data_IF_806151189563
#
_entry.id   IF_806151189563
#
_cell.length_a   1.000
_cell.length_b   1.000
_cell.length_c   1.000
_cell.angle_alpha   90.00
_cell.angle_beta   90.00
_cell.angle_gamma   90.00
#
_symmetry.space_group_name_H-M   'P 1'
#
loop_
_entity.id
_entity.type
_entity.pdbx_description
1 polymer ?
#
# COMPACT_ATOMS: atom_id res chain seq x y z
N UNK A 1 38.82 3.59 -3.45
CA UNK A 1 38.69 2.48 -2.47
C UNK A 1 37.62 3.07 -1.39
N UNK A 2 36.90 4.36 -1.01
CA UNK A 2 35.88 4.58 -0.13
C UNK A 2 34.61 3.83 -0.91
N UNK A 3 34.46 3.81 -1.68
CA UNK A 3 33.32 3.70 -2.39
C UNK A 3 33.14 2.04 -2.38
N UNK A 4 33.99 1.00 -2.34
CA UNK A 4 34.26 -0.27 -2.39
C UNK A 4 33.89 -0.89 -0.64
N UNK A 5 34.69 -0.23 0.45
CA UNK A 5 34.25 -0.25 1.91
C UNK A 5 32.96 0.02 2.20
N UNK A 6 32.58 1.06 1.37
CA UNK A 6 30.82 1.55 1.69
C UNK A 6 29.70 0.11 1.26
N UNK A 7 30.42 -0.20 -0.09
CA UNK A 7 29.39 -1.41 -0.43
C UNK A 7 29.39 -2.78 0.36
N UNK A 8 30.75 -3.26 1.06
CA UNK A 8 31.45 -4.08 1.92
C UNK A 8 30.55 -4.23 3.02
N UNK A 9 30.22 -2.76 3.59
CA UNK A 9 29.48 -2.99 4.78
C UNK A 9 27.91 -2.51 4.94
N UNK A 10 27.76 -2.29 3.11
CA UNK A 10 26.04 -2.37 3.11
C UNK A 10 25.49 -3.12 2.29
N UNK A 11 26.29 -4.52 2.14
CA UNK A 11 26.20 -6.12 2.10
C UNK A 11 25.53 -6.48 2.69
N UNK A 12 26.46 -6.73 4.27
CA UNK A 12 25.47 -7.55 4.86
C UNK A 12 23.82 -6.68 5.85
N UNK A 13 24.15 -5.45 5.75
CA UNK A 13 22.62 -4.59 6.08
C UNK A 13 21.46 -4.63 5.01
N UNK A 14 21.75 -5.53 3.65
CA UNK A 14 20.78 -5.69 2.79
C UNK A 14 20.47 -6.88 3.05
N UNK A 15 21.51 -8.25 3.26
CA UNK A 15 21.18 -9.51 3.40
C UNK A 15 20.19 -10.04 5.29
N UNK A 16 21.18 -8.67 5.63
CA UNK A 16 20.29 -9.07 6.92
C UNK A 16 18.81 -8.11 7.04
N UNK A 17 18.71 -7.18 6.78
CA UNK A 17 17.12 -6.78 6.40
C UNK A 17 16.20 -7.39 5.55
N UNK A 18 16.55 -8.28 4.31
CA UNK A 18 15.62 -9.44 3.92
C UNK A 18 15.25 -10.62 5.52
N UNK A 19 16.38 -11.35 5.69
CA UNK A 19 16.00 -12.34 6.46
C UNK A 19 15.16 -11.75 7.75
N UNK A 20 15.89 -10.44 8.05
CA UNK A 20 14.84 -9.81 9.53
C UNK A 20 13.25 -10.02 9.02
N UNK A 21 13.20 -9.69 7.68
CA UNK A 21 11.58 -9.37 6.84
C UNK A 21 10.89 -10.75 7.12
N UNK A 22 11.50 -11.70 6.47
CA UNK A 22 11.35 -12.84 6.05
C UNK A 22 11.06 -13.85 8.08
N UNK A 23 11.93 -13.51 8.91
CA UNK A 23 12.13 -14.31 9.73
C UNK A 23 10.63 -13.34 10.85
N UNK A 24 10.51 -11.68 10.42
CA UNK A 24 9.60 -11.27 10.86
C UNK A 24 7.95 -11.49 10.71
N UNK A 25 7.89 -11.59 9.43
CA UNK A 25 6.79 -12.48 8.41
C UNK A 25 6.33 -13.99 8.68
N UNK A 26 7.58 -14.27 9.25
CA UNK A 26 6.80 -15.96 9.86
C UNK A 26 6.49 -15.78 11.17
N UNK A 27 7.40 -15.32 12.17
CA UNK A 27 7.03 -14.67 13.36
C UNK A 27 5.55 -14.33 13.58
N UNK A 28 5.51 -13.34 12.55
CA UNK A 28 3.76 -13.03 12.25
C UNK A 28 2.77 -13.62 12.01
N UNK A 29 3.05 -14.84 11.62
CA UNK A 29 1.99 -15.67 11.08
C UNK A 29 1.97 -16.13 11.95
N UNK A 30 3.03 -16.51 13.16
CA UNK A 30 3.00 -17.67 14.22
C UNK A 30 2.00 -17.06 14.83
N UNK A 31 2.44 -16.03 15.69
CA UNK A 31 1.91 -15.33 16.54
C UNK A 31 0.42 -14.45 15.76
N UNK A 32 0.00 -13.98 15.25
CA UNK A 32 -1.15 -13.18 14.93
C UNK A 32 -1.40 -14.08 13.47
N UNK A 33 -2.51 -15.22 14.28
CA UNK A 33 -3.13 -15.74 13.48
C UNK A 33 -4.50 -15.27 13.04
N UNK A 34 -4.63 -15.42 11.60
CA UNK A 34 -6.17 -14.44 11.05
C UNK A 34 -7.19 -15.12 11.91
N UNK A 35 -7.77 -13.86 12.44
CA UNK A 35 -9.79 -13.78 12.99
C UNK A 35 -10.40 -14.26 12.06
N UNK A 36 -10.69 -16.10 11.85
CA UNK A 36 -11.72 -16.00 11.00
C UNK A 36 -12.79 -15.99 11.56
N UNK A 37 -13.41 -14.92 11.45
CA UNK A 37 -14.69 -14.85 11.57
C UNK A 37 -15.64 -16.48 11.32
N UNK A 38 -16.54 -15.95 12.75
CA UNK A 38 -17.64 -17.38 12.02
C UNK A 38 -18.56 -17.30 10.44
N UNK A 39 -17.68 -18.36 9.71
CA UNK A 39 -18.09 -18.44 8.23
C UNK A 39 -19.56 -18.70 8.05
N UNK A 40 -20.60 -19.41 8.85
CA UNK A 40 -22.03 -19.88 9.02
C UNK A 40 -22.49 -18.47 8.99
N UNK A 41 -22.49 -17.30 9.78
CA UNK A 41 -22.90 -16.19 9.47
C UNK A 41 -24.00 -15.31 8.39
N UNK A 42 -24.90 -15.15 8.60
CA UNK A 42 -25.57 -14.81 7.55
C UNK A 42 -24.98 -13.29 7.25
N UNK A 43 -25.06 -12.35 7.94
CA UNK A 43 -24.61 -11.25 7.71
C UNK A 43 -23.24 -11.00 7.89
N UNK A 44 -23.30 -10.04 6.58
CA UNK A 44 -21.56 -9.88 6.14
C UNK A 44 -20.79 -9.30 7.12
N UNK A 45 -19.77 -9.16 7.07
CA UNK A 45 -18.61 -8.81 8.36
C UNK A 45 -18.53 -7.33 8.66
N UNK A 46 -18.98 -6.85 7.17
CA UNK A 46 -18.33 -5.63 7.36
C UNK A 46 -19.60 -4.69 6.35
N UNK A 47 -20.38 -3.79 6.31
CA UNK A 47 -21.22 -3.46 5.02
C UNK A 47 -21.08 -1.92 5.05
N UNK A 48 -19.82 -1.53 4.74
CA UNK A 48 -18.94 -0.33 4.36
C UNK A 48 -17.50 -0.88 3.50
N UNK A 49 -18.05 -2.34 2.48
CA UNK A 49 -17.08 -2.78 1.35
C UNK A 49 -15.25 -2.95 2.23
N UNK A 50 -15.74 -3.05 3.57
CA UNK A 50 -14.04 -3.31 4.12
C UNK A 50 -13.35 -2.12 4.51
N UNK A 51 -13.89 -1.06 4.10
CA UNK A 51 -13.10 0.60 4.69
C UNK A 51 -12.41 0.58 5.68
N UNK A 52 -13.23 -0.16 6.49
CA UNK A 52 -12.91 -0.38 8.10
C UNK A 52 -11.61 -1.51 8.01
N UNK A 53 -11.09 -1.76 7.41
CA UNK A 53 -10.03 -2.55 7.30
C UNK A 53 -8.78 -2.05 6.46
N UNK A 54 -8.91 -0.97 6.72
CA UNK A 54 -7.27 0.00 5.95
C UNK A 54 -7.97 -0.03 4.45
N UNK A 55 -5.99 0.77 3.75
CA UNK A 55 -6.40 0.92 2.15
C UNK A 55 -6.87 -0.38 1.69
N UNK A 56 -7.56 -0.01 0.98
CA UNK A 56 -7.68 -1.56 -0.37
C UNK A 56 -6.73 -1.30 -1.44
N UNK A 57 -6.41 -2.48 -1.81
CA UNK A 57 -5.25 -2.86 -2.64
C UNK A 57 -5.15 -1.75 -4.05
N UNK A 58 -6.03 -1.96 -4.46
CA UNK A 58 -6.53 -1.02 -5.77
C UNK A 58 -5.87 0.28 -5.84
N UNK A 59 -6.29 1.22 -4.63
CA UNK A 59 -5.77 2.70 -4.29
C UNK A 59 -4.30 2.84 -4.25
N UNK A 60 -3.72 1.60 -3.93
CA UNK A 60 -2.06 1.69 -4.21
C UNK A 60 -1.61 1.99 -5.36
N UNK A 61 -2.45 1.20 -6.40
CA UNK A 61 -2.08 1.28 -8.27
C UNK A 61 -2.39 2.29 -8.33
N UNK A 62 -4.02 2.76 -8.27
CA UNK A 62 -4.24 4.10 -8.79
C UNK A 62 -3.78 5.31 -8.28
N UNK A 63 -3.11 5.36 -6.98
CA UNK A 63 -2.62 6.42 -6.53
C UNK A 63 -1.26 6.03 -7.21
N UNK A 64 -0.66 5.28 -7.87
CA UNK A 64 0.75 5.41 -8.25
C UNK A 64 0.57 5.93 -9.87
N UNK A 65 -0.68 5.02 -10.64
CA UNK A 65 -1.00 5.60 -12.05
C UNK A 65 -1.15 6.68 -12.16
N UNK A 66 -2.37 7.54 -11.27
CA UNK A 66 -2.60 8.88 -11.11
C UNK A 66 -1.47 9.74 -10.70
N UNK A 67 -0.10 9.53 -9.84
CA UNK A 67 0.85 10.34 -9.58
C UNK A 67 2.20 10.48 -10.68
N UNK A 68 1.77 9.37 -11.82
CA UNK A 68 2.61 9.12 -12.82
C UNK A 68 2.39 9.90 -13.70
N UNK A 69 1.07 10.06 -13.70
CA UNK A 69 0.42 10.70 -15.29
C UNK A 69 -0.44 11.95 -15.02
N UNK A 70 -0.33 12.67 -13.80
CA UNK A 70 -0.30 13.63 -12.83
C UNK A 70 -0.54 15.16 -14.51
N UNK A 71 0.40 15.33 -15.01
CA UNK A 71 0.23 15.92 -16.45
C UNK A 71 -0.48 16.04 -17.27
N UNK A 72 -1.02 14.67 -17.51
CA UNK A 72 -2.56 14.78 -18.28
C UNK A 72 -3.92 15.29 -17.08
N UNK A 73 -3.81 15.29 -16.14
CA UNK A 73 -5.75 15.30 -15.63
C UNK A 73 -5.12 17.00 -15.61
N UNK A 74 -5.93 18.05 -16.94
CA UNK A 74 -6.14 19.23 -16.36
C UNK A 74 -7.41 19.42 -17.92
N UNK A 75 -7.28 20.81 -17.30
CA UNK A 75 -8.58 21.23 -18.35
C UNK A 75 -9.76 20.87 -17.39
N UNK A 76 -10.75 20.49 -17.97
CA UNK A 76 -11.96 20.63 -17.39
C UNK A 76 -12.53 19.14 -17.23
N UNK A 77 -11.99 18.38 -16.19
CA UNK A 77 -11.98 17.18 -15.50
C UNK A 77 -13.42 17.08 -14.77
N UNK A 78 -13.49 15.76 -15.19
CA UNK A 78 -15.39 15.26 -14.18
C UNK A 78 -14.55 14.47 -13.42
N UNK A 79 -14.75 13.96 -12.13
CA UNK A 79 -14.57 12.59 -11.02
C UNK A 79 -15.99 12.64 -10.85
N UNK A 80 -16.65 10.91 -10.63
CA UNK A 80 -17.83 10.60 -10.07
C UNK A 80 -17.69 10.46 -8.54
N UNK A 81 -18.57 10.74 -7.81
CA UNK A 81 -19.02 11.03 -6.84
C UNK A 81 -18.14 11.79 -5.92
N UNK A 82 -16.65 11.96 -5.71
CA UNK A 82 -15.70 12.88 -5.19
C UNK A 82 -15.20 13.38 -6.16
N UNK A 83 -14.35 14.67 -5.27
CA UNK A 83 -13.20 15.61 -6.64
C UNK A 83 -11.92 15.10 -5.99
N UNK A 84 -11.85 13.86 -5.37
CA UNK A 84 -10.31 13.63 -4.58
C UNK A 84 -9.43 13.77 -5.21
N UNK A 85 -9.51 12.96 -6.49
CA UNK A 85 -8.52 12.90 -7.11
C UNK A 85 -7.81 13.78 -7.76
N UNK A 86 -8.79 14.18 -8.69
CA UNK A 86 -8.43 15.45 -9.25
C UNK A 86 -8.09 16.46 -8.40
N UNK A 87 -8.23 17.33 -6.90
CA UNK A 87 -7.64 17.64 -6.33
C UNK A 87 -6.35 17.19 -5.89
N UNK A 88 -6.19 16.01 -6.10
CA UNK A 88 -4.73 15.55 -4.94
C UNK A 88 -3.49 15.52 -6.56
N UNK A 89 -4.00 15.25 -7.68
CA UNK A 89 -2.99 15.19 -8.91
C UNK A 89 -3.52 16.06 -10.32
N UNK A 90 -4.34 16.83 -10.67
CA UNK A 90 -4.91 17.64 -11.00
C UNK A 90 -4.42 18.68 -11.04
N UNK A 91 -3.86 19.64 -9.76
CA UNK A 91 -2.63 20.62 -9.99
C UNK A 91 -3.90 21.91 -9.16
N UNK A 92 -5.41 21.04 -8.66
CA UNK A 92 -6.30 21.82 -8.33
C UNK A 92 -6.34 23.61 -7.48
N UNK A 93 -6.98 24.73 -8.51
CA UNK A 93 -7.40 25.47 -8.65
C UNK A 93 -8.65 25.53 -9.24
#
# INVERSE_FOLDING_TARGET
MKHLIIKIIKLPFRITKKSYHKIKALFNRHFNKPNWKNMRHLQPISNIFGLDRGTPIDRAYTNDFLSKNSCHIQGVVCEIAESRYINKYGGGE
#
